data_IF_163192766137
#
_entry.id   IF_163192766137
#
_cell.length_a   1.000
_cell.length_b   1.000
_cell.length_c   1.000
_cell.angle_alpha   90.00
_cell.angle_beta   90.00
_cell.angle_gamma   90.00
#
_symmetry.space_group_name_H-M   'P 1'
#
loop_
_entity.id
_entity.type
_entity.pdbx_description
1 polymer ?
#
# COMPACT_ATOMS: atom_id res chain seq x y z
N UNK A 1 4.14 -10.06 -20.40
CA UNK A 1 5.46 -9.76 -20.02
C UNK A 1 5.79 -7.84 -20.83
N UNK A 2 5.37 -7.81 -22.35
CA UNK A 2 5.80 -7.20 -23.22
C UNK A 2 4.91 -5.65 -22.46
N UNK A 3 3.52 -5.56 -21.93
CA UNK A 3 2.90 -4.30 -21.26
C UNK A 3 3.93 -4.16 -20.04
N UNK A 4 4.91 -4.87 -19.24
CA UNK A 4 5.11 -4.52 -18.10
C UNK A 4 7.03 -4.22 -18.69
N UNK A 5 7.45 -4.57 -19.37
CA UNK A 5 8.82 -3.95 -19.59
C UNK A 5 9.08 -2.47 -19.35
N UNK A 6 8.54 -1.43 -20.55
CA UNK A 6 8.63 -0.20 -20.24
C UNK A 6 8.08 0.29 -18.83
N UNK A 7 7.43 -0.43 -17.93
CA UNK A 7 6.93 0.16 -17.03
C UNK A 7 7.68 0.38 -15.90
N UNK A 8 9.17 -0.10 -15.59
CA UNK A 8 9.63 -0.34 -14.56
C UNK A 8 10.37 0.81 -14.58
N UNK A 9 10.46 1.06 -13.30
CA UNK A 9 10.89 2.45 -12.53
C UNK A 9 10.03 3.54 -12.45
N UNK A 10 8.84 3.05 -12.42
CA UNK A 10 7.31 4.13 -13.05
C UNK A 10 6.32 4.19 -11.76
N UNK A 11 6.13 5.50 -11.56
CA UNK A 11 4.68 5.37 -10.65
C UNK A 11 3.96 4.46 -11.29
N UNK A 12 3.07 5.62 -12.49
CA UNK A 12 1.77 5.06 -13.05
C UNK A 12 0.67 6.38 -12.74
N UNK A 13 -0.41 5.65 -12.59
CA UNK A 13 -1.51 6.22 -12.70
C UNK A 13 -2.34 6.15 -11.88
N UNK A 14 -3.66 6.62 -11.31
CA UNK A 14 -4.45 6.27 -10.17
C UNK A 14 -4.44 6.90 -9.19
N UNK A 15 -4.18 6.01 -7.93
CA UNK A 15 -4.34 6.16 -6.72
C UNK A 15 -2.48 5.72 -6.41
N UNK A 16 -1.41 5.67 -7.65
CA UNK A 16 -0.07 6.04 -7.63
C UNK A 16 0.43 7.14 -7.05
N UNK A 17 1.22 6.79 -6.14
CA UNK A 17 1.79 9.02 -6.34
C UNK A 17 3.67 8.03 -5.47
N UNK A 18 4.65 9.48 -5.64
CA UNK A 18 5.35 9.61 -4.32
C UNK A 18 4.57 11.02 -3.94
N UNK A 19 5.11 10.98 -2.17
CA UNK A 19 4.45 11.70 -1.33
C UNK A 19 5.55 12.22 -0.61
N UNK A 20 6.34 13.72 -0.48
CA UNK A 20 6.96 14.24 0.38
C UNK A 20 5.77 14.10 1.74
N UNK A 21 6.86 14.04 3.21
CA UNK A 21 5.58 14.26 4.49
C UNK A 21 6.47 14.66 5.49
N UNK A 22 5.78 15.11 6.60
CA UNK A 22 6.41 15.85 7.65
C UNK A 22 5.89 15.25 9.03
N UNK A 23 6.73 14.91 9.65
CA UNK A 23 6.13 14.71 10.92
C UNK A 23 6.07 15.92 12.38
N UNK A 24 4.80 16.21 12.32
CA UNK A 24 4.57 16.72 13.45
C UNK A 24 4.64 16.42 15.02
N UNK A 25 5.14 16.83 16.36
CA UNK A 25 5.04 16.26 17.82
C UNK A 25 3.95 15.88 18.08
N UNK A 26 2.94 16.81 17.51
CA UNK A 26 1.38 16.12 18.13
C UNK A 26 0.98 14.92 17.79
N UNK A 27 1.97 14.44 16.13
CA UNK A 27 1.42 13.68 15.42
C UNK A 27 2.08 12.23 15.31
N UNK A 28 3.31 12.23 16.81
CA UNK A 28 3.65 10.94 17.63
C UNK A 28 2.70 10.58 18.64
N UNK A 29 2.09 9.07 18.09
CA UNK A 29 1.17 9.12 19.61
C UNK A 29 1.54 7.83 20.19
N UNK A 30 3.04 7.17 19.42
CA UNK A 30 3.68 6.17 20.62
C UNK A 30 4.86 6.43 20.28
N UNK A 31 5.71 7.15 21.31
CA UNK A 31 7.24 7.59 21.25
C UNK A 31 8.11 6.66 20.87
N UNK A 32 7.97 5.88 21.53
CA UNK A 32 8.82 4.32 22.04
C UNK A 32 9.46 3.93 20.54
N UNK A 33 7.88 3.90 20.17
CA UNK A 33 7.88 2.93 18.78
C UNK A 33 8.41 3.53 17.31
N UNK A 34 7.96 4.79 17.64
CA UNK A 34 8.57 5.96 16.40
C UNK A 34 10.29 6.05 16.59
N UNK A 35 10.57 5.64 18.04
CA UNK A 35 12.41 6.06 17.80
C UNK A 35 12.68 4.99 17.54
N UNK A 36 12.14 3.92 17.54
CA UNK A 36 12.83 2.70 17.27
C UNK A 36 12.67 2.34 15.47
N UNK A 37 11.89 2.87 15.06
CA UNK A 37 12.00 3.39 13.27
C UNK A 37 12.97 4.26 13.27
N UNK A 38 13.49 5.40 14.00
CA UNK A 38 14.03 6.11 13.64
C UNK A 38 13.48 7.79 13.04
N UNK A 39 12.29 7.48 13.82
CA UNK A 39 11.29 8.42 13.61
C UNK A 39 11.15 9.72 14.65
N UNK A 40 10.85 11.05 14.18
CA UNK A 40 11.19 11.86 15.49
C UNK A 40 10.44 13.36 14.67
N UNK A 41 9.64 14.38 15.63
CA UNK A 41 9.69 15.54 15.16
C UNK A 41 10.51 16.45 14.50
N UNK A 42 10.07 16.83 13.62
CA UNK A 42 10.35 17.98 11.93
C UNK A 42 10.59 17.07 11.22
N UNK A 43 10.88 15.80 11.10
CA UNK A 43 11.37 15.03 10.33
C UNK A 43 10.63 14.80 8.80
N UNK A 44 11.64 14.84 7.84
CA UNK A 44 11.07 14.69 6.03
C UNK A 44 10.95 13.38 6.09
N UNK A 45 10.06 12.39 5.31
CA UNK A 45 10.13 11.11 5.16
C UNK A 45 8.97 10.83 3.55
N UNK A 46 9.35 10.18 2.48
CA UNK A 46 9.17 9.78 1.45
C UNK A 46 8.11 8.75 1.43
N UNK A 47 7.47 8.73 0.97
CA UNK A 47 6.30 7.60 0.53
C UNK A 47 5.91 7.31 -0.81
N UNK A 48 6.16 6.17 -1.18
CA UNK A 48 5.71 5.72 -2.86
C UNK A 48 4.87 4.75 -2.53
N UNK A 49 3.52 4.64 -3.36
CA UNK A 49 2.72 4.11 -3.19
C UNK A 49 2.85 3.77 -4.77
N UNK A 50 2.94 2.51 -5.30
CA UNK A 50 3.34 1.37 -6.37
C UNK A 50 2.82 0.31 -6.82
N UNK A 51 2.92 -0.42 -7.97
CA UNK A 51 2.57 -1.62 -7.87
C UNK A 51 3.25 -2.31 -9.22
N UNK A 52 2.82 -3.28 -9.87
CA UNK A 52 3.44 -4.16 -10.78
C UNK A 52 3.03 -3.76 -12.44
N UNK A 53 2.48 -2.24 -12.31
CA UNK A 53 2.50 -1.65 -13.44
C UNK A 53 1.15 -2.90 -14.08
N UNK A 54 1.51 -2.61 -15.74
CA UNK A 54 1.02 -3.07 -16.86
C UNK A 54 0.86 -4.89 -16.43
N UNK A 55 2.19 -5.05 -16.05
CA UNK A 55 2.47 -6.72 -16.16
C UNK A 55 1.30 -7.42 -14.87
N UNK A 56 1.31 -6.76 -13.56
CA UNK A 56 0.08 -7.58 -12.86
C UNK A 56 -1.03 -7.54 -13.03
N UNK A 57 -1.74 -6.36 -14.07
CA UNK A 57 -2.58 -6.01 -14.41
C UNK A 57 -3.16 -7.47 -15.30
N UNK A 58 -2.25 -7.60 -16.38
CA UNK A 58 -2.50 -8.54 -17.30
C UNK A 58 -2.80 -10.00 -17.34
N UNK A 59 -1.34 -9.92 -16.17
CA UNK A 59 -1.65 -11.28 -15.54
C UNK A 59 -2.79 -11.85 -14.70
N UNK A 60 -3.00 -10.78 -14.09
CA UNK A 60 -4.46 -11.02 -13.33
C UNK A 60 -5.96 -11.20 -14.52
N UNK A 61 -5.95 -10.70 -15.60
CA UNK A 61 -6.74 -10.36 -16.81
C UNK A 61 -6.59 -11.98 -17.48
N UNK A 62 -5.75 -12.87 -18.06
CA UNK A 62 -4.96 -13.84 -18.73
C UNK A 62 -5.98 -15.14 -17.65
N UNK A 63 -5.31 -15.16 -16.14
CA UNK A 63 -5.58 -15.77 -15.29
C UNK A 63 -7.37 -16.23 -14.80
N UNK A 64 -7.77 -14.69 -14.81
CA UNK A 64 -9.39 -14.83 -15.03
C UNK A 64 -10.24 -15.64 -15.66
N UNK A 65 -9.80 -15.07 -17.02
CA UNK A 65 -10.40 -15.63 -18.10
C UNK A 65 -9.77 -17.29 -18.55
N UNK A 66 -8.47 -17.48 -18.12
CA UNK A 66 -8.53 -19.19 -17.99
C UNK A 66 -9.46 -19.62 -16.81
N UNK A 67 -9.61 -19.29 -15.84
CA UNK A 67 -10.14 -19.63 -14.97
C UNK A 67 -11.93 -20.05 -15.10
N UNK A 68 -12.78 -19.01 -15.32
CA UNK A 68 -14.19 -18.65 -15.86
C UNK A 68 -14.66 -20.29 -16.60
N UNK A 69 -14.00 -20.26 -17.50
CA UNK A 69 -14.75 -21.24 -18.55
C UNK A 69 -14.48 -23.07 -17.47
N UNK A 70 -13.69 -23.00 -16.61
CA UNK A 70 -13.34 -24.37 -15.96
C UNK A 70 -13.59 -24.05 -14.28
N UNK A 71 -14.70 -23.60 -13.81
CA UNK A 71 -15.10 -23.16 -12.97
C UNK A 71 -16.58 -24.49 -12.82
N UNK A 72 -17.54 -24.94 -14.09
CA UNK A 72 -18.02 -26.12 -14.60
C UNK A 72 -17.24 -27.39 -14.20
N UNK A 73 -16.49 -27.68 -14.62
CA UNK A 73 -15.12 -28.84 -14.73
C UNK A 73 -14.98 -29.20 -12.98
N UNK A 74 -14.32 -27.96 -12.37
CA UNK A 74 -14.14 -28.47 -11.11
C UNK A 74 -15.11 -28.44 -10.05
N UNK A 75 -16.37 -28.48 -10.78
CA UNK A 75 -17.90 -28.82 -9.92
C UNK A 75 -18.41 -27.08 -8.96
N UNK A 76 -17.24 -25.91 -9.41
CA UNK A 76 -17.16 -24.63 -8.84
C UNK A 76 -18.73 -23.76 -9.13
N UNK A 77 -19.52 -23.70 -8.08
CA UNK A 77 -20.67 -22.67 -8.41
C UNK A 77 -20.17 -21.65 -7.73
N UNK A 78 -20.73 -20.11 -8.56
CA UNK A 78 -19.83 -19.00 -7.77
C UNK A 78 -21.16 -18.25 -8.14
N UNK A 79 -21.75 -17.09 -7.24
CA UNK A 79 -22.45 -16.21 -7.18
C UNK A 79 -22.61 -15.09 -8.29
N UNK A 80 -21.12 -14.81 -8.43
CA UNK A 80 -20.67 -14.09 -9.35
C UNK A 80 -19.43 -14.62 -10.65
N UNK A 81 -19.89 -14.18 -11.94
CA UNK A 81 -18.44 -14.49 -12.93
C UNK A 81 -17.32 -13.59 -12.21
N UNK A 82 -17.02 -12.95 -11.68
CA UNK A 82 -16.21 -11.86 -10.94
C UNK A 82 -15.50 -12.68 -10.06
N UNK A 83 -15.76 -13.67 -9.44
CA UNK A 83 -15.29 -14.31 -8.33
C UNK A 83 -15.02 -15.75 -9.27
N UNK A 84 -14.68 -15.48 -9.90
CA UNK A 84 -13.69 -16.69 -10.79
C UNK A 84 -12.62 -17.15 -9.95
N UNK A 85 -12.42 -18.47 -9.54
CA UNK A 85 -11.51 -19.30 -8.53
C UNK A 85 -10.88 -20.37 -9.42
N UNK A 86 -9.57 -21.18 -8.94
CA UNK A 86 -9.52 -22.49 -9.03
C UNK A 86 -9.14 -23.00 -7.61
N UNK A 87 -9.51 -24.45 -7.09
CA UNK A 87 -8.45 -25.35 -6.46
C UNK A 87 -7.27 -24.91 -6.24
N UNK A 88 -6.88 -25.24 -5.50
CA UNK A 88 -5.28 -24.73 -5.00
C UNK A 88 -4.26 -25.71 -5.29
N UNK A 89 -4.34 -26.91 -5.72
CA UNK A 89 -3.73 -27.77 -5.76
C UNK A 89 -4.01 -28.22 -7.20
N UNK A 90 -4.64 -27.28 -8.47
CA UNK A 90 -4.93 -27.49 -9.81
C UNK A 90 -3.52 -27.06 -10.33
N UNK A 91 -3.25 -27.31 -11.27
CA UNK A 91 -1.93 -27.07 -12.12
C UNK A 91 -2.16 -25.66 -12.43
N UNK A 92 -3.87 -24.90 -13.04
CA UNK A 92 -4.24 -23.61 -13.68
C UNK A 92 -3.33 -22.63 -11.56
N UNK A 93 -3.88 -22.89 -11.20
CA UNK A 93 -3.86 -22.49 -9.24
C UNK A 93 -2.26 -22.42 -9.37
N UNK A 94 -1.68 -23.33 -9.57
CA UNK A 94 -0.47 -23.59 -9.48
C UNK A 94 1.02 -22.64 -10.57
N UNK A 95 0.09 -22.57 -11.35
CA UNK A 95 0.86 -21.30 -12.47
C UNK A 95 0.58 -20.20 -12.48
N UNK A 96 -1.10 -19.93 -11.54
CA UNK A 96 -1.13 -18.43 -11.46
C UNK A 96 -0.58 -17.94 -10.31
N UNK A 97 -0.18 -18.81 -8.90
CA UNK A 97 0.53 -18.56 -7.83
C UNK A 97 2.08 -18.34 -8.25
N UNK A 98 2.48 -18.76 -9.06
CA UNK A 98 3.87 -18.76 -9.61
C UNK A 98 3.92 -17.30 -10.46
N UNK A 99 3.19 -16.84 -11.59
CA UNK A 99 2.73 -15.99 -12.26
C UNK A 99 2.62 -14.79 -11.11
N UNK A 100 1.67 -14.65 -10.20
CA UNK A 100 1.56 -13.55 -9.11
C UNK A 100 2.85 -13.79 -8.08
N UNK A 101 3.52 -14.60 -8.21
CA UNK A 101 5.05 -14.12 -7.38
C UNK A 101 5.79 -13.14 -7.99
N UNK A 102 5.55 -13.80 -9.51
CA UNK A 102 6.52 -12.97 -10.46
C UNK A 102 5.91 -11.32 -10.80
N UNK A 103 5.07 -11.00 -10.51
CA UNK A 103 4.24 -9.78 -10.22
C UNK A 103 4.47 -9.35 -9.30
N UNK A 104 4.62 -9.78 -8.23
CA UNK A 104 4.69 -9.06 -6.99
C UNK A 104 6.50 -9.04 -6.83
N UNK A 105 7.35 -9.72 -7.29
CA UNK A 105 8.87 -9.24 -7.33
C UNK A 105 9.20 -8.52 -8.87
N UNK A 106 7.88 -8.17 -9.41
CA UNK A 106 8.68 -6.84 -10.42
C UNK A 106 7.80 -5.67 -9.95
N UNK A 107 7.21 -5.44 -8.64
CA UNK A 107 6.43 -4.86 -8.17
C UNK A 107 7.77 -4.50 -6.88
N UNK A 108 8.15 -5.18 -6.22
CA UNK A 108 9.56 -4.66 -5.14
C UNK A 108 10.59 -4.41 -6.75
N UNK A 109 10.92 -4.83 -7.34
CA UNK A 109 11.81 -4.50 -8.16
C UNK A 109 11.60 -2.93 -8.60
N UNK A 110 10.03 -2.67 -9.38
CA UNK A 110 9.87 -1.21 -9.34
C UNK A 110 10.27 0.10 -8.22
N UNK A 111 9.72 -0.78 -7.22
CA UNK A 111 9.88 0.48 -5.64
C UNK A 111 11.51 0.39 -5.59
N UNK A 112 12.21 -0.08 -5.54
CA UNK A 112 13.31 -0.45 -5.36
C UNK A 112 14.03 0.43 -6.52
N UNK A 113 13.68 0.71 -7.47
CA UNK A 113 14.23 1.38 -8.67
C UNK A 113 13.86 2.80 -8.20
N UNK A 114 12.82 3.13 -7.57
CA UNK A 114 11.94 4.15 -7.89
C UNK A 114 12.78 5.02 -5.87
N UNK A 115 12.96 3.81 -5.22
CA UNK A 115 13.99 4.40 -3.65
C UNK A 115 15.18 4.89 -4.50
N UNK A 116 16.01 4.36 -5.27
CA UNK A 116 17.25 4.98 -6.07
C UNK A 116 17.16 5.97 -6.65
N UNK A 117 15.96 6.19 -7.24
CA UNK A 117 16.18 7.63 -8.07
C UNK A 117 15.44 8.92 -7.31
N UNK A 118 14.66 8.68 -6.26
CA UNK A 118 14.07 9.47 -4.65
C UNK A 118 15.18 9.75 -4.20
N UNK A 119 16.62 9.14 -3.95
CA UNK A 119 17.64 9.35 -3.14
C UNK A 119 19.04 10.02 -3.72
N UNK A 120 18.75 10.14 -5.49
CA UNK A 120 19.28 10.63 -6.12
C UNK A 120 19.15 12.67 -6.12
N UNK A 121 17.64 12.01 -6.50
CA UNK A 121 17.10 13.72 -6.71
C UNK A 121 16.95 14.39 -5.51
N UNK A 122 16.95 13.84 -4.40
CA UNK A 122 17.51 14.30 -2.93
C UNK A 122 18.94 14.92 -3.07
N UNK A 123 19.53 13.82 -3.05
CA UNK A 123 21.04 14.05 -3.08
C UNK A 123 22.00 15.38 -3.87
N UNK A 124 21.21 15.62 -5.25
CA UNK A 124 21.05 16.57 -5.93
C UNK A 124 20.43 17.71 -5.60
N UNK A 125 19.35 17.71 -5.23
CA UNK A 125 18.52 19.08 -4.35
C UNK A 125 19.43 19.51 -3.32
N UNK A 126 19.78 18.81 -2.15
CA UNK A 126 20.89 19.44 -1.13
C UNK A 126 21.77 19.00 -1.56
N UNK A 127 22.98 19.01 -2.66
CA UNK A 127 24.17 19.20 -2.44
C UNK A 127 25.32 18.34 -2.04
N UNK A 128 24.16 16.96 -1.29
CA UNK A 128 25.24 16.18 -0.03
C UNK A 128 25.09 14.34 -1.22
N UNK A 129 26.32 13.76 -0.56
CA UNK A 129 26.75 12.82 -0.97
C UNK A 129 25.37 11.20 -0.79
N UNK A 130 24.86 10.46 -1.40
CA UNK A 130 23.65 9.98 -1.62
C UNK A 130 23.82 9.16 -0.29
N UNK A 131 25.18 8.23 -0.21
CA UNK A 131 25.35 8.27 1.31
C UNK A 131 25.06 8.04 2.54
N UNK A 132 25.33 9.67 2.57
CA UNK A 132 25.37 10.70 3.53
C UNK A 132 24.55 11.16 3.62
N UNK A 133 22.99 10.63 3.20
CA UNK A 133 21.30 11.32 3.02
C UNK A 133 20.69 10.63 4.22
N UNK A 134 21.19 9.67 4.69
CA UNK A 134 20.50 8.98 5.64
C UNK A 134 18.88 8.34 5.32
N UNK A 135 18.89 8.14 4.55
CA UNK A 135 16.99 7.73 3.92
C UNK A 135 17.22 6.22 3.87
N UNK A 136 17.26 5.91 4.74
CA UNK A 136 16.62 4.53 5.24
C UNK A 136 15.20 4.01 4.91
N UNK A 137 15.08 2.56 4.32
CA UNK A 137 13.67 2.37 4.27
C UNK A 137 13.56 1.89 6.12
N UNK A 138 12.49 2.36 5.69
CA UNK A 138 11.55 1.85 7.21
C UNK A 138 11.11 0.98 7.11
N UNK A 139 9.76 0.54 5.94
CA UNK A 139 9.30 -0.80 5.49
C UNK A 139 9.17 -0.69 3.86
N UNK A 140 8.53 -1.96 3.74
CA UNK A 140 8.21 -2.29 2.37
C UNK A 140 6.98 -3.27 2.43
N UNK A 141 5.79 -3.14 2.17
CA UNK A 141 4.57 -3.93 1.94
C UNK A 141 3.34 -3.82 0.98
N UNK A 142 3.15 -4.83 0.72
CA UNK A 142 2.16 -5.14 -0.16
C UNK A 142 0.36 -4.98 0.31
N UNK A 143 -0.29 -4.64 -0.46
CA UNK A 143 -1.92 -4.90 0.14
C UNK A 143 -2.44 -5.47 -1.31
N UNK A 144 -2.09 -5.94 -2.08
CA UNK A 144 -2.61 -6.71 -3.29
C UNK A 144 -1.80 -8.04 -3.34
N UNK A 145 -2.69 -8.88 -3.04
CA UNK A 145 -1.29 -9.97 -2.56
C UNK A 145 -2.47 -11.52 -2.49
N UNK A 146 -1.73 -12.70 -2.71
CA UNK A 146 -1.70 -13.74 -2.01
C UNK A 146 -1.06 -14.45 -1.22
N UNK A 147 -0.64 -15.24 -0.09
CA UNK A 147 0.23 -15.30 1.16
C UNK A 147 -0.38 -16.82 1.79
N UNK A 148 0.77 -17.63 1.30
CA UNK A 148 0.89 -19.00 2.12
C UNK A 148 0.99 -18.01 3.74
N UNK A 149 0.56 -18.89 4.38
CA UNK A 149 0.64 -18.39 5.99
C UNK A 149 0.11 -19.47 7.02
N UNK A 150 0.86 -19.38 8.03
CA UNK A 150 0.52 -19.86 9.19
C UNK A 150 -0.57 -19.38 9.81
N UNK A 151 -1.63 -19.82 10.75
CA UNK A 151 -2.54 -19.20 11.43
C UNK A 151 -3.64 -20.03 12.01
N UNK A 152 -3.60 -19.49 13.36
CA UNK A 152 -4.83 -20.94 14.46
C UNK A 152 -6.18 -20.52 13.41
N UNK A 153 -6.93 -22.00 12.81
CA UNK A 153 -8.56 -21.85 12.66
C UNK A 153 -9.06 -22.96 13.69
N UNK A 154 -10.11 -22.67 14.33
CA UNK A 154 -10.96 -23.83 14.86
C UNK A 154 -9.98 -24.17 15.80
N UNK A 155 -9.01 -23.84 16.37
CA UNK A 155 -7.89 -23.90 17.66
C UNK A 155 -6.99 -24.71 17.08
N UNK A 156 -6.59 -24.81 15.99
CA UNK A 156 -5.44 -25.54 15.43
C UNK A 156 -4.58 -24.43 14.14
N UNK A 157 -3.07 -24.83 14.59
CA UNK A 157 -2.23 -24.15 13.37
C UNK A 157 -2.52 -25.05 11.73
N UNK A 158 -2.86 -24.37 11.14
CA UNK A 158 -3.08 -24.52 9.34
C UNK A 158 -2.86 -23.50 9.04
N UNK A 159 -1.84 -24.24 7.68
CA UNK A 159 -1.53 -23.16 6.54
C UNK A 159 -2.51 -22.95 5.40
N UNK A 160 -2.67 -21.59 5.24
CA UNK A 160 -3.55 -21.04 4.78
C UNK A 160 -2.93 -20.00 3.93
N UNK A 161 -4.14 -20.12 2.62
CA UNK A 161 -3.41 -18.73 1.61
C UNK A 161 -4.16 -17.94 1.48
N UNK A 162 -3.71 -16.65 2.24
CA UNK A 162 -4.50 -15.56 2.76
C UNK A 162 -4.33 -14.91 1.72
N UNK A 163 -5.62 -14.54 0.88
CA UNK A 163 -5.81 -12.99 -0.25
C UNK A 163 -6.10 -12.19 0.53
N UNK A 164 -5.65 -10.81 0.19
CA UNK A 164 -5.28 -9.44 0.62
C UNK A 164 -5.45 -8.72 -1.01
N UNK A 165 -6.97 -8.04 -0.68
CA UNK A 165 -7.09 -6.91 -1.59
C UNK A 165 -7.57 -5.53 -1.28
N UNK A 166 -6.63 -5.08 -1.74
CA UNK A 166 -6.99 -3.34 -0.55
C UNK A 166 -6.66 -3.81 0.87
N UNK A 167 -5.75 -4.49 1.26
CA UNK A 167 -5.79 -5.11 2.32
C UNK A 167 -4.16 -5.02 3.28
N UNK A 168 -3.53 -4.90 4.38
CA UNK A 168 -2.30 -4.72 4.51
C UNK A 168 -1.70 -5.95 5.73
N UNK A 169 -0.68 -6.33 5.75
CA UNK A 169 -0.48 -7.52 6.55
C UNK A 169 0.04 -6.62 7.54
N UNK A 170 -0.32 -7.27 8.69
CA UNK A 170 -0.64 -6.73 10.28
C UNK A 170 -0.23 -7.62 11.07
N UNK A 171 0.71 -8.30 10.88
CA UNK A 171 1.39 -9.76 11.81
C UNK A 171 1.96 -8.75 13.17
N UNK A 172 1.58 -9.58 14.52
CA UNK A 172 2.02 -8.72 15.64
C UNK A 172 3.61 -9.17 16.11
N UNK A 173 4.00 -8.83 17.47
CA UNK A 173 4.84 -9.11 18.08
C UNK A 173 5.71 -10.86 18.05
N UNK A 174 6.92 -10.77 17.92
CA UNK A 174 7.40 -12.13 17.96
C UNK A 174 7.01 -12.90 16.87
N UNK A 175 6.66 -12.45 15.98
CA UNK A 175 6.42 -13.66 14.55
C UNK A 175 7.79 -13.40 13.94
N UNK A 176 7.94 -14.91 13.42
CA UNK A 176 9.79 -15.39 13.02
C UNK A 176 9.93 -14.36 12.03
N UNK A 177 8.82 -14.04 11.04
CA UNK A 177 8.51 -13.59 9.73
C UNK A 177 9.16 -12.08 9.75
N UNK A 178 9.13 -11.50 10.82
CA UNK A 178 9.64 -10.32 11.59
C UNK A 178 11.03 -10.06 11.34
N UNK A 179 11.92 -8.80 11.06
CA UNK A 179 12.99 -8.65 10.72
C UNK A 179 13.05 -8.27 12.76
N UNK A 180 14.41 -8.98 13.36
CA UNK A 180 14.36 -8.38 14.80
C UNK A 180 13.60 -7.14 15.34
N UNK A 181 14.44 -5.85 14.67
CA UNK A 181 13.96 -4.62 14.95
C UNK A 181 12.22 -4.46 15.06
N UNK A 182 11.57 -5.52 14.34
CA UNK A 182 10.37 -5.37 14.42
C UNK A 182 9.39 -6.23 15.37
N UNK A 183 10.28 -7.27 16.04
CA UNK A 183 9.78 -8.36 16.81
C UNK A 183 8.70 -7.59 17.93
N UNK A 184 9.66 -6.64 18.60
CA UNK A 184 9.14 -6.13 20.25
C UNK A 184 8.31 -5.50 19.37
N UNK A 185 7.56 -4.80 18.30
CA UNK A 185 6.63 -3.96 18.04
C UNK A 185 5.92 -3.94 17.52
N UNK A 186 6.11 -5.04 16.49
CA UNK A 186 5.18 -5.93 15.33
C UNK A 186 5.51 -4.95 13.99
N UNK A 187 4.86 -5.89 13.10
CA UNK A 187 4.93 -5.42 11.80
C UNK A 187 4.89 -3.73 11.47
N UNK A 188 5.47 -3.45 10.94
CA UNK A 188 4.87 -1.69 10.35
C UNK A 188 4.08 -1.89 9.54
N UNK A 189 2.85 -1.05 9.76
CA UNK A 189 2.11 -0.36 8.42
C UNK A 189 1.71 0.28 8.00
N UNK A 190 2.16 0.64 6.82
CA UNK A 190 1.98 1.85 6.12
C UNK A 190 0.64 1.89 5.56
N UNK A 191 -0.46 3.21 6.26
CA UNK A 191 -1.51 3.02 5.48
C UNK A 191 -1.52 4.83 4.94
N UNK A 192 -2.29 4.74 3.23
CA UNK A 192 -1.79 6.06 2.62
C UNK A 192 -3.77 6.62 3.05
N UNK A 193 -3.74 7.99 2.87
CA UNK A 193 -4.96 8.75 3.16
C UNK A 193 -5.16 9.11 1.78
N UNK A 194 -4.84 10.79 1.14
CA UNK A 194 -4.90 11.52 0.32
C UNK A 194 -4.39 12.29 0.05
N UNK A 195 -3.55 13.15 -1.17
CA UNK A 195 -2.83 14.00 -0.98
C UNK A 195 -3.18 15.22 -0.01
N UNK A 196 -4.40 15.29 0.32
CA UNK A 196 -4.70 16.19 1.23
C UNK A 196 -4.92 16.50 2.79
N UNK A 197 -5.04 14.56 2.66
CA UNK A 197 -5.29 14.15 4.53
C UNK A 197 -3.77 13.74 5.00
N UNK A 198 -2.88 13.43 4.63
CA UNK A 198 -1.79 12.90 4.93
C UNK A 198 -2.15 11.49 5.12
N UNK A 199 -0.63 10.78 5.38
CA UNK A 199 -0.60 9.20 5.87
C UNK A 199 -0.48 8.91 7.43
N UNK A 200 -0.67 7.33 7.78
CA UNK A 200 -0.35 7.46 9.14
C UNK A 200 0.76 5.78 8.60
N UNK A 201 1.56 5.65 9.88
CA UNK A 201 2.22 4.55 10.16
C UNK A 201 1.76 3.70 11.31
N UNK A 202 1.11 2.39 11.66
CA UNK A 202 1.38 1.86 12.48
C UNK A 202 1.53 0.03 12.63
N UNK A 203 1.32 -0.33 13.59
CA UNK A 203 1.96 -1.83 13.87
C UNK A 203 0.91 -2.80 14.37
N UNK A 204 1.32 -3.66 13.42
CA UNK A 204 0.57 -5.18 14.09
C UNK A 204 0.26 -5.61 15.23
N UNK A 205 -0.93 -6.25 15.40
CA UNK A 205 -0.92 -6.59 16.77
C UNK A 205 -0.91 -8.07 16.63
N UNK A 206 -1.06 -8.64 18.15
CA UNK A 206 -1.40 -10.30 18.02
C UNK A 206 -2.98 -10.49 18.20
N UNK A 207 -3.65 -9.52 18.15
CA UNK A 207 -5.27 -9.97 17.92
C UNK A 207 -5.89 -9.51 16.59
N UNK A 208 -4.89 -8.58 15.58
CA UNK A 208 -4.94 -9.06 14.38
C UNK A 208 -4.74 -10.58 13.49
N UNK A 209 -3.61 -11.11 14.59
CA UNK A 209 -3.70 -12.35 13.66
C UNK A 209 -4.30 -13.11 14.33
N UNK A 210 -5.44 -13.48 15.73
CA UNK A 210 -6.49 -14.15 15.92
C UNK A 210 -7.51 -13.62 15.17
N UNK A 211 -7.92 -12.68 14.89
CA UNK A 211 -9.44 -11.81 14.11
C UNK A 211 -9.37 -12.39 12.61
N UNK A 212 -8.44 -11.36 12.05
CA UNK A 212 -8.21 -11.52 10.47
C UNK A 212 -7.28 -12.00 9.78
N UNK A 213 -6.70 -12.99 10.24
CA UNK A 213 -5.27 -13.42 9.75
C UNK A 213 -4.12 -12.68 9.86
N UNK A 214 -3.86 -11.45 10.83
CA UNK A 214 -2.75 -10.81 10.90
C UNK A 214 -2.65 -9.86 9.21
N UNK A 215 -4.14 -8.90 9.16
CA UNK A 215 -4.21 -8.51 8.36
C UNK A 215 -4.86 -7.00 8.85
N UNK A 216 -5.27 -5.85 8.27
CA UNK A 216 -5.80 -4.52 8.12
C UNK A 216 -5.78 -3.86 7.42
N UNK A 217 -6.57 -2.26 7.16
CA UNK A 217 -6.42 -2.01 6.45
C UNK A 217 -5.25 -1.37 5.74
N UNK A 218 -6.02 -0.67 4.31
CA UNK A 218 -4.22 -0.18 3.53
C UNK A 218 -4.48 1.10 3.26
N UNK A 219 -5.76 1.66 3.71
CA UNK A 219 -5.88 3.18 3.12
C UNK A 219 -7.48 3.54 3.39
N UNK A 220 -7.94 4.67 3.15
CA UNK A 220 -8.91 5.14 3.57
C UNK A 220 -10.12 4.63 2.80
N UNK A 221 -10.08 4.13 0.90
CA UNK A 221 -11.23 3.84 0.09
C UNK A 221 -11.56 4.48 -0.51
N UNK A 222 -12.32 4.30 -1.53
CA UNK A 222 -12.48 5.68 -1.89
C UNK A 222 -14.35 5.49 -1.79
N UNK A 223 -14.75 6.52 -1.37
CA UNK A 223 -16.45 6.69 -1.62
C UNK A 223 -16.84 7.59 -3.04
N UNK A 224 -16.08 7.48 -4.15
CA UNK A 224 -16.73 8.07 -4.93
C UNK A 224 -15.98 7.21 -6.33
N UNK A 225 -16.85 7.06 -7.19
CA UNK A 225 -16.44 6.85 -9.03
C UNK A 225 -15.29 7.60 -9.36
N UNK A 226 -14.28 7.37 -10.12
CA UNK A 226 -13.03 8.43 -10.73
C UNK A 226 -13.70 9.11 -11.63
N UNK A 227 -14.86 8.77 -12.55
CA UNK A 227 -15.73 9.58 -13.24
C UNK A 227 -16.45 10.38 -12.26
N UNK A 228 -17.31 10.25 -11.43
CA UNK A 228 -17.73 11.19 -10.67
C UNK A 228 -16.75 12.05 -10.33
N UNK A 229 -15.80 11.81 -9.51
CA UNK A 229 -14.66 12.66 -8.94
C UNK A 229 -14.50 13.77 -9.80
N UNK A 230 -13.72 13.23 -11.28
CA UNK A 230 -13.55 14.16 -12.37
C UNK A 230 -14.49 15.11 -12.74
N UNK A 231 -15.94 15.02 -12.60
CA UNK A 231 -17.17 15.72 -13.33
C UNK A 231 -17.45 17.20 -11.46
N UNK A 232 -16.84 16.07 -10.61
CA UNK A 232 -17.07 17.21 -9.08
C UNK A 232 -16.19 17.60 -9.23
N UNK A 233 -14.88 17.63 -9.69
CA UNK A 233 -13.87 18.44 -8.93
C UNK A 233 -12.98 18.71 -10.59
N UNK A 234 -12.37 20.20 -9.73
CA UNK A 234 -11.38 20.79 -10.88
C UNK A 234 -9.95 20.41 -10.36
N UNK A 235 -9.16 20.19 -11.25
CA UNK A 235 -7.64 20.09 -11.41
C UNK A 235 -7.02 20.90 -10.69
N UNK A 236 -6.87 22.11 -11.47
CA UNK A 236 -6.19 23.15 -11.49
C UNK A 236 -6.79 24.21 -10.04
N UNK A 237 -8.11 24.07 -9.45
CA UNK A 237 -8.65 24.78 -8.31
C UNK A 237 -8.14 23.60 -7.21
N UNK A 238 -8.63 22.22 -6.93
CA UNK A 238 -7.81 21.61 -6.05
C UNK A 238 -6.47 21.81 -5.61
N UNK A 239 -5.00 22.14 -7.23
CA UNK A 239 -4.31 21.80 -6.87
C UNK A 239 -3.84 23.54 -6.29
N UNK A 240 -4.51 24.50 -6.78
CA UNK A 240 -3.98 25.81 -6.03
C UNK A 240 -4.83 26.09 -4.38
N UNK A 241 -5.77 25.14 -4.34
CA UNK A 241 -6.00 24.67 -2.96
C UNK A 241 -5.15 24.37 -1.98
N UNK A 242 -4.57 23.28 -2.59
CA UNK A 242 -3.48 22.48 -1.94
C UNK A 242 -1.93 23.20 -1.66
N UNK A 243 -1.46 24.08 -2.55
CA UNK A 243 -0.86 24.90 -2.77
C UNK A 243 -0.86 26.04 -1.33
N UNK A 244 -2.22 26.72 -1.41
CA UNK A 244 -2.09 27.44 -0.42
C UNK A 244 -2.15 26.86 1.27
N UNK A 245 -2.48 25.88 1.17
CA UNK A 245 -2.31 25.04 2.35
C UNK A 245 -0.55 24.42 2.45
N UNK A 246 0.17 25.00 1.35
CA UNK A 246 1.76 24.64 1.55
C UNK A 246 2.37 23.11 1.24
N UNK A 247 1.28 22.75 0.01
CA UNK A 247 1.49 21.32 -0.12
C UNK A 247 1.67 21.81 -1.77
N UNK A 248 2.97 21.15 -2.06
CA UNK A 248 3.26 21.33 -3.22
C UNK A 248 2.86 19.96 -4.56
N UNK A 249 1.95 20.43 -5.36
CA UNK A 249 1.86 19.28 -5.85
C UNK A 249 2.35 19.91 -7.48
N UNK A 250 2.70 17.86 -8.13
CA UNK A 250 3.73 17.87 -9.68
C UNK A 250 2.27 16.81 -10.14
N UNK A 251 1.38 16.87 -11.26
CA UNK A 251 0.86 15.91 -11.21
C UNK A 251 0.13 16.06 -12.76
N UNK A 252 0.92 14.99 -14.07
CA UNK A 252 1.12 14.53 -15.22
C UNK A 252 -0.30 15.20 -16.00
N UNK A 253 -1.25 14.88 -15.37
CA UNK A 253 -2.71 15.83 -15.37
C UNK A 253 -3.87 16.23 -14.61
N UNK A 254 -4.16 17.04 -14.81
CA UNK A 254 -5.06 17.74 -14.09
C UNK A 254 -6.63 16.63 -14.38
N UNK A 255 -6.93 16.53 -14.78
CA UNK A 255 -8.11 14.94 -14.97
C UNK A 255 -7.71 13.87 -14.10
N UNK A 256 -6.14 13.42 -13.97
CA UNK A 256 -5.96 12.62 -12.66
C UNK A 256 -5.92 13.30 -11.30
N UNK A 257 -5.69 14.39 -11.60
CA UNK A 257 -5.09 15.04 -10.43
C UNK A 257 -6.98 15.33 -9.82
N UNK A 258 -8.10 15.49 -10.43
CA UNK A 258 -9.27 15.77 -9.85
C UNK A 258 -9.87 15.12 -9.26
N UNK A 259 -9.71 13.31 -10.21
CA UNK A 259 -10.10 11.95 -9.68
C UNK A 259 -9.33 11.33 -8.74
N UNK A 260 -8.57 11.99 -8.18
CA UNK A 260 -7.83 11.73 -6.92
C UNK A 260 -8.32 12.37 -5.75
N UNK A 261 -8.93 13.73 -5.54
CA UNK A 261 -9.65 14.77 -5.03
C UNK A 261 -9.49 13.65 -3.30
N UNK A 262 -9.32 14.50 -2.43
CA UNK A 262 -9.28 13.80 -1.00
C UNK A 262 -10.97 13.94 -0.65
N UNK A 263 -11.56 14.73 -1.09
CA UNK A 263 -13.06 14.21 -1.11
C UNK A 263 -13.61 13.12 -1.72
N UNK A 264 -13.12 12.25 -2.57
CA UNK A 264 -13.42 11.43 -3.12
C UNK A 264 -12.98 9.99 -2.30
N UNK A 265 -12.22 10.25 -1.55
CA UNK A 265 -11.89 9.03 -0.07
C UNK A 265 -13.15 9.42 1.18
N UNK A 266 -13.03 7.95 1.54
CA UNK A 266 -13.41 8.07 3.20
C UNK A 266 -12.47 9.15 4.29
N UNK A 267 -12.85 9.91 5.41
CA UNK A 267 -11.67 10.18 6.52
C UNK A 267 -10.85 9.19 6.70
N UNK A 268 -8.96 9.15 6.27
CA UNK A 268 -8.17 8.36 7.22
C UNK A 268 -8.07 8.12 8.40
N UNK A 269 -8.90 9.41 8.92
CA UNK A 269 -8.92 9.58 10.88
C UNK A 269 -9.92 8.57 10.96
N UNK A 270 -10.52 8.20 10.59
CA UNK A 270 -11.76 7.27 11.08
C UNK A 270 -11.55 6.28 10.83
N UNK A 271 -11.06 5.49 9.68
CA UNK A 271 -10.35 4.37 9.68
C UNK A 271 -9.51 3.97 10.54
N UNK A 272 -8.37 4.35 10.52
CA UNK A 272 -7.54 4.50 11.73
C UNK A 272 -7.91 4.60 13.06
N UNK A 273 -8.91 5.34 13.55
CA UNK A 273 -9.08 5.07 14.73
C UNK A 273 -10.15 3.85 14.99
N UNK A 274 -10.69 3.56 14.20
CA UNK A 274 -11.51 2.19 14.22
C UNK A 274 -10.52 1.01 14.73
N UNK A 275 -9.48 1.01 13.48
CA UNK A 275 -8.44 -0.40 13.98
C UNK A 275 -7.97 -0.04 15.13
N UNK A 276 -7.63 1.15 15.16
CA UNK A 276 -6.99 1.18 17.18
C UNK A 276 -7.72 0.83 17.83
N UNK A 277 -8.99 1.26 17.92
CA UNK A 277 -10.02 0.89 19.02
C UNK A 277 -10.28 -0.57 18.81
N UNK A 278 -10.56 -1.29 18.05
CA UNK A 278 -10.53 -2.41 17.58
C UNK A 278 -9.34 -3.34 18.01
N UNK A 279 -7.93 -2.61 18.08
CA UNK A 279 -7.00 -3.07 18.28
C UNK A 279 -6.23 -4.19 17.51
N UNK A 280 -6.87 -4.04 16.35
CA UNK A 280 -5.83 -4.67 15.21
C UNK A 280 -4.75 -4.09 14.43
N UNK A 281 -4.63 -2.87 14.58
CA UNK A 281 -3.60 -2.17 13.90
C UNK A 281 -3.33 -1.09 15.09
N UNK A 282 -1.88 -0.94 15.92
CA UNK A 282 -1.80 0.14 16.43
C UNK A 282 -1.16 1.07 15.75
N UNK A 283 -1.64 2.48 16.22
CA UNK A 283 -1.36 3.72 15.74
C UNK A 283 0.12 4.00 16.03
N UNK A 284 0.83 4.79 15.37
CA UNK A 284 1.93 5.34 16.02
C UNK A 284 2.75 6.76 15.42
N UNK A 285 2.48 7.16 13.90
CA UNK A 285 2.97 8.11 13.52
C UNK A 285 1.83 8.35 12.26
N UNK A 286 1.03 9.38 12.46
CA UNK A 286 0.82 10.67 11.37
C UNK A 286 1.89 11.15 10.44
N UNK A 287 1.84 11.02 9.12
CA UNK A 287 2.67 12.01 8.43
C UNK A 287 1.44 13.34 7.61
N UNK A 288 1.96 14.43 7.76
CA UNK A 288 1.31 15.50 6.83
C UNK A 288 1.82 15.97 5.63
N UNK A 289 1.15 15.35 4.39
CA UNK A 289 2.21 16.05 3.00
C UNK A 289 2.20 17.12 2.94
N UNK A 290 3.57 17.73 2.65
CA UNK A 290 3.89 18.65 2.24
C UNK A 290 4.39 18.58 0.39
N UNK A 291 4.89 17.82 -0.21
CA UNK A 291 4.79 17.62 -1.65
C UNK A 291 3.79 16.17 -2.24
N UNK A 292 3.60 16.49 -3.21
CA UNK A 292 3.13 15.19 -3.96
C UNK A 292 3.48 14.93 -5.36
N UNK A 293 3.86 14.13 -5.88
CA UNK A 293 4.19 13.53 -7.09
C UNK A 293 2.97 12.56 -8.20
N UNK A 294 2.73 13.11 -8.83
CA UNK A 294 1.58 12.05 -9.47
C UNK A 294 1.84 11.84 -10.68
N UNK A 295 1.37 10.21 -11.14
CA UNK A 295 1.67 10.05 -12.92
C UNK A 295 0.46 10.02 -13.23
#
# INVERSE_FOLDING_TARGET
>A
VKRGVTGLGTLGSGNHYLEIQVIKKENIFDEKIAKTFGLFPGQVVVMVHTGSRGLGHQICTDYVDLFRPKLKDWGINVRDQELSCAPINSKEAERYLKAMRSAANYAFANRQVITHQIRKGFSEAFGKNIDNMGMELIYDVAHNIAKEEQHIVDGKKKKVLVHRKGATRCFGPERSELANIFRKTGQPVIVGGSMETGSYLCVGTTKAEEETFGSTMHGAGRTMSRTAAMREFQGEQLQKSMEKKGIYVHAVSMSGLAEEAGKAYKDINEVIDTMDQAGISKKVVRFLPIGNVKG
#
